data_IF_251246750567
#
_entry.id   IF_251246750567
#
_cell.length_a   1.000
_cell.length_b   1.000
_cell.length_c   1.000
_cell.angle_alpha   90.00
_cell.angle_beta   90.00
_cell.angle_gamma   90.00
#
_symmetry.space_group_name_H-M   'P 1'
#
loop_
_entity.id
_entity.type
_entity.pdbx_description
1 polymer ?
#
# COMPACT_ATOMS: atom_id res chain seq x y z
N UNK A 1 -10.07 17.59 -5.28
CA UNK A 1 -10.69 18.45 -3.94
C UNK A 1 -10.96 19.28 -3.70
N UNK A 2 -10.29 20.36 -3.57
CA UNK A 2 -10.40 22.05 -3.52
C UNK A 2 -11.94 22.22 -3.73
N UNK A 3 -12.13 22.16 -5.54
CA UNK A 3 -13.72 22.64 -6.01
C UNK A 3 -14.75 21.65 -4.83
N UNK A 4 -14.76 20.44 -4.97
CA UNK A 4 -15.53 19.72 -4.03
C UNK A 4 -15.72 20.50 -2.62
N UNK A 5 -14.57 20.42 -1.53
CA UNK A 5 -14.56 21.09 -0.40
C UNK A 5 -15.20 21.70 -0.47
N UNK A 6 -14.90 23.04 -1.32
CA UNK A 6 -15.73 24.60 -1.19
C UNK A 6 -17.26 24.85 -1.73
N UNK A 7 -17.54 23.52 -2.58
CA UNK A 7 -18.67 23.67 -2.86
C UNK A 7 -19.77 22.53 -1.50
N UNK A 8 -19.03 21.54 -1.01
CA UNK A 8 -19.89 20.15 -0.31
C UNK A 8 -19.37 20.23 1.25
N UNK A 9 -18.23 21.21 1.59
CA UNK A 9 -17.48 20.80 2.65
C UNK A 9 -18.29 20.70 3.76
N UNK A 10 -19.64 21.46 3.89
CA UNK A 10 -20.37 21.34 4.92
C UNK A 10 -21.18 20.15 5.55
N UNK A 11 -21.08 19.29 4.14
CA UNK A 11 -21.44 18.01 4.24
C UNK A 11 -21.04 16.61 3.92
N UNK A 12 -19.18 17.12 4.17
CA UNK A 12 -18.52 16.51 3.91
C UNK A 12 -17.59 15.98 5.27
N UNK A 13 -18.12 14.58 5.83
CA UNK A 13 -17.12 14.64 7.39
C UNK A 13 -15.80 14.21 7.17
N UNK A 14 -15.27 13.68 5.71
CA UNK A 14 -13.68 12.90 5.68
C UNK A 14 -13.60 12.18 4.69
N UNK A 15 -11.88 13.50 4.63
CA UNK A 15 -11.76 12.26 3.07
C UNK A 15 -10.92 11.29 3.42
N UNK A 16 -10.86 10.20 2.80
CA UNK A 16 -10.19 9.18 2.54
C UNK A 16 -9.45 8.75 1.38
N UNK A 17 -8.08 8.16 1.79
CA UNK A 17 -7.01 7.54 0.23
C UNK A 17 -6.21 6.70 1.12
N UNK A 18 -5.67 5.82 0.02
CA UNK A 18 -4.62 5.20 0.11
C UNK A 18 -2.76 6.14 -0.28
N UNK A 19 -2.50 6.59 0.59
CA UNK A 19 -1.67 7.08 0.88
C UNK A 19 -0.36 7.06 -0.29
N UNK A 20 0.31 7.32 -1.20
CA UNK A 20 1.70 7.52 -1.82
C UNK A 20 1.00 6.35 -3.16
N UNK A 21 0.76 5.15 -2.90
CA UNK A 21 0.22 4.01 -3.47
C UNK A 21 -1.30 3.60 -3.61
N UNK A 22 -1.63 4.38 -4.69
CA UNK A 22 -3.05 3.21 -5.05
C UNK A 22 -2.59 2.00 -5.80
N UNK A 23 -3.14 1.30 -4.48
CA UNK A 23 -2.87 -0.12 -4.36
C UNK A 23 -4.03 -1.07 -5.58
N UNK A 24 -5.19 -1.39 -5.31
CA UNK A 24 -6.37 -2.11 -5.94
C UNK A 24 -6.66 -1.13 -7.33
N UNK A 25 -6.93 0.02 -6.86
CA UNK A 25 -7.09 1.05 -8.25
C UNK A 25 -5.75 1.11 -9.03
N UNK A 26 -5.11 0.22 -9.69
CA UNK A 26 -3.45 -0.35 -10.83
C UNK A 26 -2.70 0.47 -9.99
N UNK A 27 -2.09 0.18 -8.60
CA UNK A 27 -0.88 0.49 -8.16
C UNK A 27 -0.02 1.61 -8.80
N UNK A 28 -0.77 2.87 -9.04
CA UNK A 28 -0.92 4.14 -9.55
C UNK A 28 0.10 4.86 -7.82
N UNK A 29 1.21 5.52 -8.73
CA UNK A 29 2.25 6.37 -7.35
C UNK A 29 2.14 7.26 -7.46
N UNK A 30 1.33 8.38 -6.78
CA UNK A 30 1.87 9.91 -7.05
C UNK A 30 2.52 10.81 -5.88
N UNK A 31 2.83 11.61 -6.01
CA UNK A 31 3.47 12.56 -5.33
C UNK A 31 2.99 13.31 -3.85
N UNK A 32 4.49 13.29 -2.78
CA UNK A 32 4.04 13.01 -2.00
C UNK A 32 3.03 14.74 -1.36
N UNK A 33 3.36 15.52 -2.80
CA UNK A 33 2.80 17.51 -2.57
C UNK A 33 1.28 17.04 -2.78
N UNK A 34 1.06 15.80 -3.44
CA UNK A 34 -0.90 15.79 -3.49
C UNK A 34 -1.27 15.31 -2.14
N UNK A 35 -0.42 15.01 -1.04
CA UNK A 35 -1.02 14.16 0.07
C UNK A 35 -1.23 15.79 0.68
N UNK A 36 0.21 16.15 1.37
CA UNK A 36 0.30 17.71 1.93
C UNK A 36 -0.64 18.62 1.58
N UNK A 37 -1.12 18.86 0.01
CA UNK A 37 -2.13 19.22 -0.39
C UNK A 37 -3.10 18.98 0.08
N UNK A 38 -3.77 17.53 0.40
CA UNK A 38 -5.02 17.15 0.75
C UNK A 38 -4.99 17.76 2.23
N UNK A 39 -4.29 17.00 2.89
CA UNK A 39 -4.13 17.38 4.30
C UNK A 39 -4.45 18.92 4.66
N UNK A 40 -3.73 19.64 4.00
CA UNK A 40 -4.36 21.07 4.36
C UNK A 40 -5.71 21.67 3.75
N UNK A 41 -5.97 21.13 2.92
CA UNK A 41 -7.32 21.47 2.66
C UNK A 41 -8.53 20.75 3.69
N UNK A 42 -8.28 19.32 4.17
CA UNK A 42 -8.90 18.66 5.40
C UNK A 42 -8.79 20.04 6.22
N UNK A 43 -7.86 20.17 6.78
CA UNK A 43 -7.75 21.04 7.63
C UNK A 43 -8.37 22.44 7.75
N UNK A 44 -8.35 22.81 6.43
CA UNK A 44 -9.33 24.29 6.25
C UNK A 44 -10.38 23.96 6.15
N UNK A 45 -11.10 23.37 5.49
CA UNK A 45 -12.47 23.29 5.24
C UNK A 45 -13.20 22.26 6.77
N UNK A 46 -12.38 21.61 8.22
CA UNK A 46 -12.50 21.61 9.14
C UNK A 46 -12.80 19.28 8.48
N UNK A 47 -12.65 19.07 7.44
CA UNK A 47 -12.99 17.21 6.93
C UNK A 47 -11.66 16.75 7.90
N UNK A 48 -11.88 15.68 8.41
CA UNK A 48 -11.27 14.80 8.40
C UNK A 48 -10.54 14.09 7.70
N UNK A 49 -9.62 13.35 7.65
CA UNK A 49 -8.27 12.75 6.46
C UNK A 49 -8.05 11.58 7.23
N UNK A 50 -8.04 10.45 6.29
CA UNK A 50 -8.23 9.29 6.81
C UNK A 50 -6.80 8.52 6.02
N UNK A 51 -5.91 8.12 6.34
CA UNK A 51 -5.34 7.35 5.41
C UNK A 51 -5.24 5.88 5.66
N UNK A 52 -5.49 4.89 4.70
CA UNK A 52 -5.56 3.68 4.46
C UNK A 52 -4.27 3.65 4.38
N UNK A 53 -3.64 2.58 5.40
CA UNK A 53 -1.81 2.80 5.63
C UNK A 53 -2.17 0.57 4.99
N UNK A 54 -3.20 -0.19 5.09
CA UNK A 54 -3.14 -1.03 5.15
C UNK A 54 -2.33 -2.19 3.88
N UNK A 55 -2.28 -1.64 2.75
CA UNK A 55 -1.51 -1.67 2.39
C UNK A 55 -0.13 -1.37 1.83
N UNK A 56 0.28 -0.07 2.30
CA UNK A 56 1.32 0.88 2.34
C UNK A 56 2.47 1.15 3.39
N UNK A 57 1.78 0.46 4.84
CA UNK A 57 2.20 0.54 5.78
C UNK A 57 3.57 -0.73 6.09
N UNK A 58 4.31 -0.43 7.71
CA UNK A 58 5.11 -1.59 7.62
C UNK A 58 6.27 -1.75 7.09
N UNK A 59 6.60 -0.39 5.84
CA UNK A 59 8.16 -0.56 5.12
C UNK A 59 7.59 -0.72 3.67
N UNK A 60 6.38 -1.07 3.67
CA UNK A 60 6.10 -1.82 2.15
C UNK A 60 6.75 -0.34 0.69
N UNK A 61 6.28 0.49 1.38
CA UNK A 61 6.73 1.67 0.38
C UNK A 61 8.18 2.06 0.69
N UNK A 62 9.28 2.01 1.68
CA UNK A 62 10.32 2.71 1.99
C UNK A 62 10.29 3.00 3.14
N UNK A 63 9.10 3.61 3.57
CA UNK A 63 8.70 4.32 5.00
C UNK A 63 7.93 3.52 5.57
N UNK A 64 8.46 4.13 7.28
CA UNK A 64 7.19 2.94 8.11
C UNK A 64 5.97 3.19 7.95
N UNK A 65 5.46 3.67 7.34
CA UNK A 65 4.04 4.97 7.03
C UNK A 65 4.22 5.71 5.89
N UNK A 66 3.42 5.32 4.53
CA UNK A 66 3.68 6.33 3.00
C UNK A 66 3.57 7.55 3.47
N UNK A 67 2.57 7.45 4.56
CA UNK A 67 2.37 9.19 4.90
C UNK A 67 3.09 10.00 5.36
N UNK A 68 3.90 9.32 5.67
CA UNK A 68 5.68 10.39 6.19
C UNK A 68 6.52 10.31 4.96
N UNK A 69 6.29 10.30 4.02
CA UNK A 69 6.74 10.93 2.41
C UNK A 69 6.10 12.79 2.38
N UNK A 70 4.95 12.87 3.18
CA UNK A 70 4.38 14.12 2.71
C UNK A 70 5.05 15.02 4.20
N UNK A 71 5.30 14.32 5.22
CA UNK A 71 5.32 14.75 6.61
C UNK A 71 4.12 15.10 7.39
N UNK A 72 2.88 13.86 6.90
CA UNK A 72 1.64 14.79 7.91
C UNK A 72 1.38 13.48 8.56
N UNK A 73 0.29 13.67 9.70
CA UNK A 73 -0.23 12.74 9.97
C UNK A 73 -1.65 13.26 10.15
N UNK A 74 -2.51 12.15 10.06
CA UNK A 74 -3.68 11.82 9.09
C UNK A 74 -4.66 11.80 10.73
N UNK A 75 -6.05 12.31 10.79
CA UNK A 75 -6.83 12.10 11.76
C UNK A 75 -7.55 10.66 12.13
N UNK A 76 -6.79 10.02 11.07
CA UNK A 76 -6.75 8.69 11.08
C UNK A 76 -6.67 7.37 10.48
N UNK A 77 -5.95 6.44 10.88
CA UNK A 77 -5.06 5.50 10.04
C UNK A 77 -5.56 4.17 10.33
N UNK A 78 -6.18 3.56 9.27
CA UNK A 78 -6.33 1.95 9.01
C UNK A 78 -5.13 1.41 8.50
N UNK A 79 -4.83 0.05 9.22
CA UNK A 79 -3.92 -1.04 9.48
C UNK A 79 -3.88 -1.96 9.35
N UNK A 80 -3.40 -3.48 8.41
CA UNK A 80 -3.46 -4.39 8.47
C UNK A 80 -3.13 -5.14 7.88
N UNK A 81 -2.67 -6.37 7.35
CA UNK A 81 -1.95 -6.98 6.26
C UNK A 81 -0.32 -7.00 6.96
N UNK A 82 0.12 -6.14 6.62
CA UNK A 82 1.67 -6.02 7.04
C UNK A 82 2.02 -5.71 8.66
N UNK A 83 0.64 -5.79 9.53
CA UNK A 83 0.26 -6.03 10.71
C UNK A 83 0.90 -6.91 11.69
N UNK A 84 0.41 -8.19 11.32
CA UNK A 84 0.53 -9.23 11.58
C UNK A 84 1.38 -10.52 10.51
N UNK A 85 2.33 -9.88 9.47
CA UNK A 85 3.00 -10.26 8.58
C UNK A 85 2.16 -11.57 7.94
N UNK A 86 1.08 -11.29 7.74
CA UNK A 86 0.15 -12.78 6.89
C UNK A 86 -0.16 -13.73 8.26
N UNK A 87 0.96 -13.70 8.98
CA UNK A 87 0.11 -14.86 9.94
C UNK A 87 -1.29 -15.02 10.63
N UNK A 88 -2.29 -14.00 10.90
CA UNK A 88 -3.58 -13.89 11.61
C UNK A 88 -3.92 -12.75 10.76
N UNK A 89 -5.45 -12.92 10.29
CA UNK A 89 -5.95 -11.60 10.43
C UNK A 89 -6.53 -10.64 11.16
N UNK A 90 -6.02 -9.79 11.33
CA UNK A 90 -5.98 -8.61 12.25
C UNK A 90 -6.00 -7.33 11.47
N UNK A 91 -6.71 -6.25 12.28
CA UNK A 91 -6.66 -4.78 11.59
C UNK A 91 -6.87 -3.98 12.80
N UNK A 92 -6.31 -3.05 12.58
CA UNK A 92 -6.22 -1.54 13.71
C UNK A 92 -6.62 -0.41 12.81
N UNK A 93 -7.34 0.50 13.82
CA UNK A 93 -7.57 1.81 13.62
C UNK A 93 -7.48 2.76 14.53
N UNK A 94 -6.06 3.68 13.92
CA UNK A 94 -5.80 4.48 15.13
C UNK A 94 -6.59 5.67 14.87
N UNK A 95 -6.50 6.79 15.33
CA UNK A 95 -6.98 8.08 15.93
C UNK A 95 -6.93 8.75 17.15
N UNK A 96 -6.66 10.40 16.48
CA UNK A 96 -5.92 11.55 17.33
C UNK A 96 -6.93 11.17 18.24
N UNK A 97 -7.00 12.55 19.27
CA UNK A 97 -7.30 12.89 20.59
C UNK A 97 -8.98 13.61 20.18
N UNK A 98 -9.01 14.87 18.89
CA UNK A 98 -10.03 15.42 18.35
C UNK A 98 -11.30 14.03 17.95
N UNK A 99 -10.73 13.30 17.13
CA UNK A 99 -11.69 12.20 16.87
C UNK A 99 -11.95 11.34 17.71
N UNK A 100 -11.45 10.99 19.38
CA UNK A 100 -11.73 10.16 20.33
C UNK A 100 -12.67 11.13 21.14
N UNK A 101 -12.33 11.91 21.62
CA UNK A 101 -12.91 13.00 22.08
C UNK A 101 -14.07 13.41 21.50
N UNK A 102 -14.53 13.91 20.27
CA UNK A 102 -15.29 14.09 19.18
C UNK A 102 -16.39 12.66 19.59
N UNK A 103 -16.08 11.44 19.31
CA UNK A 103 -16.99 10.34 19.58
C UNK A 103 -17.96 10.58 21.09
N UNK A 104 -16.78 10.52 22.17
CA UNK A 104 -16.89 10.56 23.62
C UNK A 104 -17.46 11.73 23.73
N UNK A 105 -18.03 12.97 23.39
CA UNK A 105 -19.03 14.00 23.52
C UNK A 105 -20.49 14.23 22.36
N UNK A 106 -20.36 12.91 21.57
CA UNK A 106 -21.50 12.74 21.21
C UNK A 106 -22.90 12.26 21.30
N UNK A 107 -23.87 12.08 21.07
CA UNK A 107 -24.84 11.71 21.48
C UNK A 107 -24.74 10.12 21.77
N UNK A 108 -24.35 9.93 21.30
CA UNK A 108 -23.62 7.89 21.56
C UNK A 108 -22.77 7.93 23.09
N UNK A 109 -21.70 9.30 23.27
CA UNK A 109 -21.05 8.97 23.98
C UNK A 109 -20.12 7.99 24.03
N UNK A 110 -20.25 6.71 22.78
CA UNK A 110 -19.29 5.82 23.02
C UNK A 110 -18.94 4.77 21.66
N UNK A 111 -18.12 4.65 21.15
CA UNK A 111 -17.85 3.77 19.86
C UNK A 111 -18.70 2.58 19.60
N UNK A 112 -19.55 2.78 19.49
CA UNK A 112 -20.37 1.72 19.73
C UNK A 112 -19.96 0.39 18.15
N UNK A 113 -18.59 0.02 18.41
CA UNK A 113 -18.40 -1.10 17.77
C UNK A 113 -17.19 -2.12 18.26
N UNK A 114 -17.52 -3.39 18.55
CA UNK A 114 -17.20 -4.56 19.18
C UNK A 114 -17.79 -6.20 18.79
N UNK A 115 -17.02 -5.81 17.71
CA UNK A 115 -16.93 -7.64 17.13
C UNK A 115 -16.83 -7.98 18.12
N UNK A 116 -17.44 -9.89 18.30
CA UNK A 116 -16.88 -10.64 19.47
C UNK A 116 -15.49 -10.87 19.67
N UNK A 117 -14.53 -10.98 18.61
CA UNK A 117 -13.21 -11.82 18.57
C UNK A 117 -12.30 -9.98 18.42
N UNK A 118 -13.07 -9.21 18.64
CA UNK A 118 -12.36 -7.90 18.37
C UNK A 118 -10.67 -7.96 19.78
N UNK A 119 -9.64 -7.84 18.80
CA UNK A 119 -8.50 -7.46 19.79
C UNK A 119 -8.51 -8.85 20.36
N UNK A 120 -8.36 -10.07 19.61
CA UNK A 120 -8.07 -11.07 20.44
C UNK A 120 -6.55 -11.17 20.88
N UNK A 121 -5.99 -12.25 21.61
CA UNK A 121 -4.99 -12.09 21.92
C UNK A 121 -3.94 -12.81 21.55
N UNK A 122 -4.18 -13.90 20.70
CA UNK A 122 -3.34 -14.60 19.82
C UNK A 122 -2.89 -13.53 18.49
N UNK A 123 -4.03 -12.97 17.97
CA UNK A 123 -3.90 -11.72 16.83
C UNK A 123 -2.98 -10.53 17.39
N UNK A 124 -3.09 -10.09 18.19
CA UNK A 124 -2.21 -9.04 18.92
C UNK A 124 -0.88 -9.38 19.47
N UNK A 125 -1.03 -10.58 19.87
CA UNK A 125 0.75 -11.47 19.78
C UNK A 125 1.14 -11.38 18.46
N UNK A 126 0.48 -11.94 17.52
CA UNK A 126 0.94 -12.40 16.05
C UNK A 126 1.73 -10.43 15.62
N UNK A 127 1.12 -9.32 15.89
CA UNK A 127 1.27 -8.03 15.34
C UNK A 127 2.33 -8.01 16.43
N UNK A 128 2.67 -8.01 17.67
CA UNK A 128 3.67 -7.42 18.78
C UNK A 128 4.98 -8.25 17.61
N UNK A 129 5.19 -9.56 17.75
CA UNK A 129 6.11 -10.13 17.38
C UNK A 129 6.80 -9.36 15.85
N UNK A 130 5.59 -9.41 14.95
CA UNK A 130 5.65 -8.88 13.69
C UNK A 130 6.35 -7.63 13.83
N UNK A 131 6.10 -6.79 14.62
CA UNK A 131 6.59 -5.30 14.30
C UNK A 131 8.20 -5.32 15.47
N UNK A 132 8.24 -6.45 16.24
CA UNK A 132 9.75 -6.61 16.74
C UNK A 132 10.50 -7.18 15.80
N UNK A 133 10.06 -7.96 14.95
CA UNK A 133 11.00 -8.63 13.80
C UNK A 133 11.07 -8.20 13.28
N UNK A 134 10.27 -6.99 12.58
CA UNK A 134 10.47 -5.25 11.10
C UNK A 134 11.49 -4.54 12.07
N UNK A 135 11.56 -3.93 13.60
CA UNK A 135 12.47 -3.53 13.67
C UNK A 135 13.86 -4.11 14.43
N UNK A 136 14.06 -5.71 14.40
CA UNK A 136 14.96 -6.07 14.75
C UNK A 136 16.80 -6.35 13.55
N UNK A 137 16.42 -5.61 12.18
CA UNK A 137 16.77 -5.80 11.30
C UNK A 137 16.72 -4.39 10.68
N UNK A 138 17.72 -4.27 9.58
CA UNK A 138 17.20 -2.87 9.17
C UNK A 138 16.80 -3.12 7.60
N UNK A 139 15.38 -2.81 7.52
CA UNK A 139 14.57 -3.55 6.83
C UNK A 139 14.65 -2.26 5.47
N UNK A 140 15.30 -1.00 6.08
CA UNK A 140 15.45 0.01 5.22
C UNK A 140 15.99 -0.14 3.97
N UNK A 141 17.18 -0.45 4.17
CA UNK A 141 18.15 -0.71 3.43
C UNK A 141 17.92 -1.84 2.53
N UNK A 142 16.96 -2.82 3.11
CA UNK A 142 17.11 -4.13 2.17
C UNK A 142 15.64 -3.40 1.09
N UNK A 143 14.47 -3.12 2.12
CA UNK A 143 13.51 -2.32 0.75
C UNK A 143 13.65 -1.60 -0.40
N UNK A 144 14.93 -0.87 0.02
CA UNK A 144 15.65 0.28 -0.90
C UNK A 144 16.62 -0.88 -1.72
N UNK A 145 17.34 -2.07 -1.17
CA UNK A 145 17.84 -2.50 -2.41
C UNK A 145 16.80 -3.65 -3.63
N UNK A 146 15.59 -3.87 -2.98
CA UNK A 146 14.66 -4.76 -3.63
C UNK A 146 14.03 -3.31 -4.88
N UNK A 147 13.81 -1.90 -4.31
CA UNK A 147 13.28 -1.45 -5.19
C UNK A 147 14.67 -1.05 -6.45
N UNK A 148 15.72 -1.13 -6.16
CA UNK A 148 16.72 -0.53 -7.26
C UNK A 148 17.00 -2.25 -7.87
N UNK A 149 16.81 -3.26 -7.20
CA UNK A 149 16.98 -4.27 -8.36
C UNK A 149 15.37 -4.49 -9.52
N UNK A 150 13.98 -3.85 -8.80
CA UNK A 150 13.58 -3.92 -9.34
C UNK A 150 13.36 -3.06 -10.52
N UNK A 151 13.54 -1.40 -10.52
CA UNK A 151 13.71 -0.38 -11.07
C UNK A 151 14.96 -0.63 -12.38
N UNK A 152 16.00 -1.68 -11.58
CA UNK A 152 17.06 -1.68 -12.45
C UNK A 152 16.78 -2.73 -13.54
N UNK A 153 16.38 -4.07 -12.82
CA UNK A 153 15.38 -5.11 -14.05
C UNK A 153 14.50 -5.00 -14.78
N UNK A 154 12.96 -3.98 -14.27
CA UNK A 154 12.28 -3.90 -15.10
C UNK A 154 12.46 -3.01 -16.32
N UNK A 155 13.25 -2.08 -15.48
CA UNK A 155 13.11 -0.78 -17.07
C UNK A 155 13.41 -0.61 -18.35
N UNK A 156 14.47 -1.89 -18.99
CA UNK A 156 14.11 -1.97 -20.17
C UNK A 156 13.01 -2.07 -20.68
N UNK A 157 11.37 -2.89 -20.34
CA UNK A 157 10.26 -3.42 -20.58
C UNK A 157 9.97 -2.05 -21.02
N UNK A 158 10.33 -0.97 -20.67
CA UNK A 158 9.74 0.66 -20.81
C UNK A 158 9.55 0.56 -23.19
N UNK A 159 10.69 -0.40 -23.03
CA UNK A 159 11.29 0.18 -24.73
C UNK A 159 10.06 -0.99 -25.41
N UNK A 160 9.29 -1.53 -24.83
CA UNK A 160 8.50 -2.64 -25.45
C UNK A 160 6.77 -2.36 -25.78
N UNK A 161 6.51 -2.46 -27.12
CA UNK A 161 5.23 -1.95 -27.34
C UNK A 161 4.00 -2.17 -26.91
N UNK A 162 3.86 -3.44 -25.89
CA UNK A 162 3.27 -3.81 -25.42
C UNK A 162 2.95 -3.10 -23.78
N UNK A 163 4.11 -2.44 -23.70
CA UNK A 163 4.04 -1.77 -22.16
C UNK A 163 4.01 -0.48 -22.01
N UNK A 164 3.24 0.16 -21.29
CA UNK A 164 2.80 1.47 -20.94
C UNK A 164 3.95 1.88 -20.07
N UNK A 165 3.84 1.64 -19.21
CA UNK A 165 5.05 1.99 -18.16
C UNK A 165 5.31 0.70 -17.17
N UNK A 166 6.87 1.29 -16.65
CA UNK A 166 7.11 0.17 -15.92
C UNK A 166 7.52 1.37 -14.73
N UNK A 167 7.19 1.09 -13.37
CA UNK A 167 7.28 1.57 -12.13
C UNK A 167 7.64 1.28 -10.55
N UNK A 168 8.88 1.81 -9.91
CA UNK A 168 8.73 0.92 -8.60
C UNK A 168 8.91 1.90 -7.48
N UNK A 169 8.57 1.52 -6.48
CA UNK A 169 8.82 2.18 -4.98
C UNK A 169 8.76 1.30 -3.88
N UNK A 170 9.77 1.53 -3.21
CA UNK A 170 9.85 0.73 -1.97
C UNK A 170 9.83 -1.03 -2.57
N UNK A 171 9.01 -2.11 -2.10
CA UNK A 171 9.20 -3.29 -2.43
C UNK A 171 8.02 -3.31 -3.47
N UNK A 172 7.84 -3.00 -4.08
CA UNK A 172 6.77 -2.55 -5.38
C UNK A 172 7.40 -2.74 -6.47
N UNK A 173 7.44 -3.61 -7.51
CA UNK A 173 7.35 -3.53 -8.80
C UNK A 173 6.15 -3.46 -10.03
N UNK A 174 5.89 -2.79 -10.37
CA UNK A 174 4.93 -2.63 -11.96
C UNK A 174 5.66 -2.55 -13.04
N UNK A 175 4.85 -3.55 -14.06
CA UNK A 175 4.72 -3.31 -15.15
C UNK A 175 3.22 -3.45 -15.73
N UNK A 176 2.93 -1.75 -17.04
CA UNK A 176 1.49 -1.71 -16.78
C UNK A 176 1.88 -1.51 -18.31
N UNK A 177 0.12 -2.41 -18.54
CA UNK A 177 0.46 -2.69 -20.57
C UNK A 177 -0.95 -1.58 -20.71
N UNK A 178 -0.79 -1.71 -22.15
CA UNK A 178 -1.82 -0.99 -22.70
C UNK A 178 -3.15 -1.70 -22.54
N UNK A 179 -2.91 -3.27 -23.53
CA UNK A 179 -4.03 -3.53 -22.97
C UNK A 179 -4.47 -4.60 -21.77
N UNK A 180 -5.21 -4.67 -21.36
CA UNK A 180 -5.89 -5.96 -20.59
C UNK A 180 -4.98 -7.28 -20.43
N UNK A 181 -4.65 -7.39 -18.87
CA UNK A 181 -4.02 -8.74 -19.05
C UNK A 181 -5.14 -10.14 -18.72
N UNK A 182 -5.15 -10.94 -19.48
CA UNK A 182 -5.04 -12.16 -19.47
C UNK A 182 -4.89 -12.76 -17.97
N UNK A 183 -5.48 -12.77 -16.55
CA UNK A 183 -5.01 -12.93 -15.60
C UNK A 183 -4.84 -14.61 -15.60
N UNK A 184 -6.38 -15.70 -16.23
CA UNK A 184 -5.62 -16.91 -15.63
C UNK A 184 -4.58 -17.59 -16.94
N UNK A 185 -4.14 -17.18 -18.00
CA UNK A 185 -3.36 -17.49 -18.73
C UNK A 185 -2.07 -16.81 -17.99
N UNK A 186 -1.74 -15.68 -17.81
CA UNK A 186 -0.70 -15.24 -17.27
C UNK A 186 -0.37 -15.70 -16.16
N UNK A 187 -1.00 -16.17 -15.33
CA UNK A 187 -0.74 -16.71 -14.16
C UNK A 187 -0.61 -18.02 -14.25
N UNK A 188 -0.74 -18.92 -15.08
CA UNK A 188 -0.68 -20.08 -15.64
C UNK A 188 0.64 -19.97 -16.16
N UNK A 189 1.30 -19.24 -17.01
CA UNK A 189 2.94 -19.16 -17.52
C UNK A 189 3.56 -18.98 -16.08
N UNK A 190 3.22 -18.15 -15.31
CA UNK A 190 3.56 -17.99 -14.16
C UNK A 190 4.29 -19.30 -13.31
N UNK A 191 3.58 -20.05 -12.63
CA UNK A 191 3.33 -21.13 -11.75
C UNK A 191 4.23 -22.37 -12.96
N UNK A 192 4.13 -22.09 -14.07
CA UNK A 192 5.16 -23.06 -14.98
C UNK A 192 6.73 -22.13 -14.99
N UNK A 193 6.98 -21.09 -14.87
CA UNK A 193 8.54 -20.48 -14.47
C UNK A 193 8.69 -20.32 -13.33
N UNK A 194 7.64 -20.94 -12.20
CA UNK A 194 8.25 -21.19 -10.88
C UNK A 194 7.95 -19.87 -9.90
N UNK A 195 7.26 -19.22 -9.94
CA UNK A 195 6.57 -18.02 -9.56
C UNK A 195 4.99 -17.85 -9.39
N UNK A 196 5.42 -17.10 -8.04
CA UNK A 196 3.82 -16.94 -8.15
C UNK A 196 3.19 -15.61 -7.99
N UNK A 197 2.66 -15.06 -9.17
CA UNK A 197 2.39 -13.83 -9.11
C UNK A 197 0.80 -13.46 -9.79
N UNK A 198 0.28 -12.36 -9.41
CA UNK A 198 -1.30 -12.02 -9.83
C UNK A 198 -1.57 -11.15 -10.92
N UNK A 199 -1.60 -10.95 -11.79
CA UNK A 199 -1.56 -9.68 -12.88
C UNK A 199 -2.86 -9.52 -12.90
N UNK A 200 -3.13 -8.15 -12.40
CA UNK A 200 -5.06 -7.40 -12.78
C UNK A 200 -5.51 -6.37 -13.51
N UNK A 201 -6.43 -6.03 -14.34
CA UNK A 201 -6.49 -4.86 -15.00
C UNK A 201 -5.81 -4.95 -16.17
N UNK A 202 -4.54 -4.02 -15.83
CA UNK A 202 -3.52 -3.41 -16.52
C UNK A 202 -2.17 -4.34 -16.36
N UNK A 203 -2.19 -4.78 -15.23
CA UNK A 203 -0.48 -4.30 -14.18
C UNK A 203 -0.50 -6.06 -14.22
N UNK A 204 0.44 -5.78 -14.36
CA UNK A 204 1.86 -7.19 -14.13
C UNK A 204 2.84 -6.64 -12.73
N UNK A 205 2.69 -7.06 -11.26
CA UNK A 205 3.24 -6.19 -10.37
C UNK A 205 4.51 -7.77 -9.67
N UNK A 206 5.06 -7.23 -8.75
CA UNK A 206 5.90 -7.74 -7.83
C UNK A 206 5.43 -7.54 -6.72
N UNK A 207 5.33 -7.78 -5.88
CA UNK A 207 5.03 -7.56 -4.16
C UNK A 207 5.86 -8.50 -3.31
N UNK A 208 7.18 -8.79 -3.18
CA UNK A 208 8.03 -9.56 -2.87
C UNK A 208 7.95 -9.16 -1.05
N UNK A 209 8.22 -10.46 0.28
CA UNK A 209 8.48 -10.23 1.29
C UNK A 209 9.69 -9.30 1.73
N UNK A 210 10.10 -8.94 2.24
CA UNK A 210 11.12 -8.31 2.88
C UNK A 210 12.65 -9.00 2.56
N UNK A 211 12.43 -9.95 3.52
CA UNK A 211 13.72 -11.58 3.10
C UNK A 211 13.72 -12.07 1.74
N UNK A 212 13.06 -12.05 0.78
CA UNK A 212 13.48 -12.34 -0.68
C UNK A 212 15.50 -12.41 -0.57
N UNK A 213 15.36 -13.25 -1.54
CA UNK A 213 17.10 -13.39 -1.83
C UNK A 213 17.02 -12.57 -3.21
N UNK A 214 18.26 -12.41 -3.56
CA UNK A 214 18.38 -12.09 -5.17
C UNK A 214 18.23 -12.65 -6.44
N UNK A 215 18.17 -13.79 -5.71
CA UNK A 215 18.21 -15.57 -6.74
C UNK A 215 16.64 -15.61 -6.97
N UNK A 216 16.09 -15.35 -5.69
CA UNK A 216 14.57 -15.03 -6.07
C UNK A 216 14.02 -13.91 -6.76
N UNK A 217 14.43 -12.84 -6.54
CA UNK A 217 13.94 -11.66 -6.87
C UNK A 217 14.03 -11.53 -8.19
N UNK A 218 15.40 -11.65 -9.01
CA UNK A 218 15.94 -12.20 -10.44
C UNK A 218 14.89 -12.89 -10.91
N UNK A 219 14.44 -13.94 -10.29
CA UNK A 219 13.91 -15.20 -10.97
C UNK A 219 12.27 -14.63 -11.20
N UNK A 220 11.58 -13.86 -9.90
CA UNK A 220 10.66 -12.97 -10.25
C UNK A 220 10.91 -11.64 -11.64
N UNK A 221 12.23 -10.89 -11.95
CA UNK A 221 11.54 -9.76 -12.70
C UNK A 221 11.84 -10.98 -14.09
N UNK A 222 12.67 -12.12 -14.09
CA UNK A 222 13.13 -12.45 -15.07
C UNK A 222 11.81 -13.39 -16.15
N UNK A 223 10.83 -13.88 -15.27
CA UNK A 223 9.82 -14.38 -15.46
C UNK A 223 8.46 -13.36 -16.21
N UNK A 224 8.70 -12.04 -15.34
CA UNK A 224 7.75 -10.94 -16.03
C UNK A 224 8.25 -10.44 -17.43
N UNK A 225 9.73 -10.45 -17.76
CA UNK A 225 10.71 -10.38 -18.75
C UNK A 225 10.36 -10.85 -20.33
N UNK A 226 10.00 -12.46 -19.63
CA UNK A 226 9.86 -13.36 -20.32
C UNK A 226 8.44 -13.27 -21.00
N UNK A 227 7.31 -12.98 -20.09
CA UNK A 227 6.17 -13.12 -20.51
C UNK A 227 5.93 -11.92 -21.29
N UNK A 228 6.33 -11.16 -20.51
CA UNK A 228 6.35 -9.41 -22.13
C UNK A 228 7.07 -9.44 -23.39
N UNK A 229 7.72 -10.72 -23.16
CA UNK A 229 8.25 -10.59 -24.98
C UNK A 229 7.34 -11.46 -25.39
N UNK A 230 6.53 -12.17 -25.02
CA UNK A 230 5.43 -12.83 -25.42
C UNK A 230 3.89 -12.15 -25.85
N UNK A 231 4.14 -11.03 -25.91
CA UNK A 231 3.29 -10.19 -25.79
C UNK A 231 2.97 -9.28 -27.28
#
# INVERSE_FOLDING_TARGET
LKNMLATHGHEIAAFILEPIVQGAGGMYFYHPEYLRAARKLCDEYDVLLICDEIATGFGRTGELFACNYAGITPDIMTLGKGLTAGMMTLSAVLTNEKVSQGISQSSARVMMHGPTFMANPLACACANASIEVLQSYDWQSKVKHIESKLLSGLSELNKHPAVKEVRALGAIGVVELHAPVDTAQMQKFFVEHGVWLRPFGHIIYIYPPFIISDDELNKCIEAVKQLVQTL
#
